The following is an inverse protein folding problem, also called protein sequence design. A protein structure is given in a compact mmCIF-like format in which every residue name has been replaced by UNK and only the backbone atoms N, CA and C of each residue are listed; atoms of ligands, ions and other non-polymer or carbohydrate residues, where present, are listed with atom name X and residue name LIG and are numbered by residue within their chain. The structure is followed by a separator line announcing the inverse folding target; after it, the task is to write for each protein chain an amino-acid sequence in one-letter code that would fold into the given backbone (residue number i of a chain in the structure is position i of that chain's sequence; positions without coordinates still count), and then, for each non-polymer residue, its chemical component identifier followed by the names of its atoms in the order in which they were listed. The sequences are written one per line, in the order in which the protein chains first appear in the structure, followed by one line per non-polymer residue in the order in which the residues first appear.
data_IF_450507245318
#
_entry.id   IF_450507245318
#
_cell.length_a   1.000
_cell.length_b   1.000
_cell.length_c   1.000
_cell.angle_alpha   90.00
_cell.angle_beta   90.00
_cell.angle_gamma   90.00
#
_symmetry.space_group_name_H-M   'P 1'
#
loop_
_entity.id
_entity.type
_entity.pdbx_description
1 polymer ?
#
# COMPACT_ATOMS: atom_id res chain seq x y z
N UNK A 1 -0.80 -4.75 -35.59
CA UNK A 1 -1.65 -4.23 -34.61
C UNK A 1 -0.54 -4.26 -33.34
N UNK A 2 0.21 -2.97 -32.84
CA UNK A 2 0.86 -2.82 -32.19
C UNK A 2 0.30 -2.82 -30.28
N UNK A 3 1.03 -3.80 -29.53
CA UNK A 3 0.27 -3.67 -27.93
C UNK A 3 0.03 -2.83 -27.57
N UNK A 4 1.10 -1.41 -27.98
CA UNK A 4 1.47 0.07 -27.47
C UNK A 4 0.18 0.46 -27.54
N UNK A 5 -1.05 0.01 -28.33
CA UNK A 5 -2.12 0.85 -28.98
C UNK A 5 -3.60 0.49 -28.23
N UNK A 6 -3.28 -0.45 -27.42
CA UNK A 6 -4.35 -0.75 -26.59
C UNK A 6 -4.83 0.42 -25.50
N UNK A 7 -6.27 0.78 -25.91
CA UNK A 7 -7.03 1.65 -24.25
C UNK A 7 -6.53 0.41 -22.82
N UNK A 8 -6.52 1.87 -22.19
CA UNK A 8 -6.18 2.03 -20.62
C UNK A 8 -7.16 0.41 -20.03
N UNK A 9 -8.43 0.68 -20.87
CA UNK A 9 -9.19 -0.40 -19.46
C UNK A 9 -8.61 -1.68 -20.17
N UNK A 10 -7.96 -2.12 -21.33
CA UNK A 10 -7.49 -3.52 -21.66
C UNK A 10 -6.29 -3.86 -20.64
N UNK A 11 -5.53 -3.34 -20.87
CA UNK A 11 -4.56 -3.18 -20.36
C UNK A 11 -4.96 -3.40 -18.40
N UNK A 12 -6.08 -3.04 -17.96
CA UNK A 12 -6.54 -3.04 -16.41
C UNK A 12 -6.77 -4.74 -16.54
N UNK A 13 -7.98 -5.03 -17.49
CA UNK A 13 -8.18 -6.34 -17.75
C UNK A 13 -7.06 -7.10 -17.64
N UNK A 14 -6.22 -7.12 -18.35
CA UNK A 14 -5.18 -8.28 -18.34
C UNK A 14 -4.63 -8.81 -17.57
N UNK A 15 -3.79 -7.04 -16.61
CA UNK A 15 -3.51 -7.00 -14.82
C UNK A 15 -4.37 -8.05 -14.10
N UNK A 16 -5.77 -7.32 -14.67
CA UNK A 16 -6.49 -8.80 -13.24
C UNK A 16 -6.30 -10.25 -13.81
N UNK A 17 -5.83 -10.50 -14.84
CA UNK A 17 -5.81 -12.12 -15.01
C UNK A 17 -4.44 -12.51 -14.09
N UNK A 18 -3.44 -11.79 -13.76
CA UNK A 18 -2.17 -12.06 -13.29
C UNK A 18 -2.36 -12.06 -11.67
N UNK A 19 -1.43 -13.52 -11.63
CA UNK A 19 -1.55 -13.80 -9.98
C UNK A 19 -0.54 -12.62 -9.04
N UNK A 20 -1.26 -12.57 -7.81
CA UNK A 20 -0.84 -10.51 -7.09
C UNK A 20 0.54 -10.94 -7.07
N UNK A 21 1.37 -12.09 -6.97
CA UNK A 21 2.42 -11.95 -6.39
C UNK A 21 3.64 -11.68 -7.92
N UNK A 22 2.76 -11.71 -8.79
CA UNK A 22 3.63 -11.05 -10.33
C UNK A 22 3.16 -9.92 -10.71
N UNK A 23 1.97 -9.56 -10.14
CA UNK A 23 1.66 -8.24 -10.89
C UNK A 23 2.70 -7.26 -10.80
N UNK A 24 2.94 -7.03 -9.30
CA UNK A 24 4.22 -5.74 -9.43
C UNK A 24 5.79 -5.82 -10.27
N UNK A 25 5.92 -7.11 -10.65
CA UNK A 25 6.88 -7.02 -11.53
C UNK A 25 6.57 -6.83 -12.69
N UNK A 26 5.44 -7.72 -13.40
CA UNK A 26 4.82 -7.82 -14.80
C UNK A 26 4.22 -6.36 -15.12
N UNK A 27 4.03 -5.16 -14.22
CA UNK A 27 3.72 -4.14 -14.17
C UNK A 27 4.54 -3.40 -14.52
N UNK A 28 5.80 -3.12 -13.63
CA UNK A 28 6.71 -2.70 -14.08
C UNK A 28 7.76 -3.36 -15.36
N UNK A 29 7.51 -4.53 -15.73
CA UNK A 29 8.18 -4.64 -16.78
C UNK A 29 7.46 -4.24 -18.24
N UNK A 30 6.11 -4.13 -17.78
CA UNK A 30 5.34 -3.82 -18.93
C UNK A 30 5.42 -2.35 -19.14
N UNK A 31 5.86 -1.79 -18.43
CA UNK A 31 5.56 -0.29 -18.23
C UNK A 31 7.03 0.75 -18.92
N UNK A 32 8.39 -0.53 -18.84
CA UNK A 32 9.85 -0.38 -19.50
C UNK A 32 9.75 -0.69 -20.72
N UNK A 33 8.52 -2.16 -21.37
CA UNK A 33 8.70 -2.61 -22.51
C UNK A 33 8.10 -1.03 -23.40
N UNK A 34 6.89 -0.76 -22.74
CA UNK A 34 6.32 -0.02 -23.41
C UNK A 34 5.76 1.47 -22.99
N UNK A 35 6.82 1.88 -23.34
CA UNK A 35 7.02 3.13 -22.58
C UNK A 35 6.10 4.56 -22.78
N UNK A 36 5.43 4.37 -23.95
CA UNK A 36 4.63 5.04 -24.54
C UNK A 36 3.06 4.67 -24.32
N UNK A 37 2.76 3.49 -23.81
CA UNK A 37 1.23 3.03 -23.58
C UNK A 37 0.78 3.58 -22.35
N UNK A 38 -0.56 4.04 -22.24
CA UNK A 38 -1.22 4.14 -21.31
C UNK A 38 -1.66 3.09 -19.88
N UNK A 39 -0.45 2.80 -19.58
CA UNK A 39 -0.20 1.74 -18.27
C UNK A 39 -0.46 2.20 -17.25
N UNK A 40 -2.31 2.09 -16.85
CA UNK A 40 -2.21 3.04 -15.10
C UNK A 40 -1.60 1.89 -14.21
N UNK A 41 -0.50 2.73 -13.18
CA UNK A 41 0.02 2.16 -12.43
C UNK A 41 -0.33 2.39 -10.86
N UNK A 42 -1.71 2.72 -10.86
CA UNK A 42 -2.86 2.73 -9.79
C UNK A 42 -2.59 0.96 -8.91
N UNK A 43 -2.53 0.01 -9.53
CA UNK A 43 -2.29 -1.21 -9.20
C UNK A 43 -0.85 -1.47 -8.27
N UNK A 44 -0.41 -0.99 -8.73
CA UNK A 44 1.25 -0.94 -7.93
C UNK A 44 0.96 -0.77 -6.21
N UNK A 45 -0.08 0.65 -6.12
CA UNK A 45 -0.33 1.16 -5.01
C UNK A 45 -1.32 0.13 -4.01
N UNK A 46 -1.80 -1.05 -4.77
CA UNK A 46 -3.05 -1.52 -4.28
C UNK A 46 -2.51 -2.51 -2.53
N UNK A 47 -1.63 -2.95 -2.97
CA UNK A 47 -0.65 -3.97 -1.78
C UNK A 47 0.61 -3.14 -1.62
N UNK A 48 1.05 -2.59 -0.08
CA UNK A 48 2.26 -1.94 0.25
C UNK A 48 2.77 -2.89 1.34
N UNK A 49 3.94 -3.66 1.17
CA UNK A 49 5.06 -4.20 2.00
C UNK A 49 5.84 -3.79 2.82
N UNK A 50 6.13 -2.78 3.74
CA UNK A 50 6.57 -2.59 4.35
C UNK A 50 8.34 -3.44 5.42
N UNK A 51 9.24 -3.81 4.53
CA UNK A 51 10.47 -4.26 5.20
C UNK A 51 11.19 -3.73 5.73
N UNK A 52 11.18 -1.87 6.08
CA UNK A 52 12.17 -1.19 6.56
C UNK A 52 11.46 -0.23 7.19
N UNK A 53 11.95 0.05 8.39
CA UNK A 53 11.00 1.19 9.32
C UNK A 53 11.26 2.88 8.06
N UNK A 54 12.22 3.06 7.49
CA UNK A 54 12.52 4.22 6.55
C UNK A 54 11.49 4.57 5.23
N UNK A 55 10.62 3.11 4.97
CA UNK A 55 9.72 2.70 4.28
C UNK A 55 8.61 3.78 4.63
N UNK A 56 7.83 3.48 6.15
CA UNK A 56 7.32 4.62 6.53
C UNK A 56 7.06 5.44 6.53
N UNK A 57 8.12 6.19 6.95
CA UNK A 57 8.66 7.63 6.62
C UNK A 57 8.41 8.46 5.00
N UNK A 58 8.87 6.97 4.38
CA UNK A 58 8.44 7.07 2.63
C UNK A 58 7.53 7.55 2.12
N UNK A 59 6.96 6.73 2.75
CA UNK A 59 5.44 6.16 2.69
C UNK A 59 4.36 7.72 2.96
N UNK A 60 4.62 8.26 4.21
CA UNK A 60 3.98 9.67 4.38
C UNK A 60 4.34 10.57 3.70
N UNK A 61 5.85 10.55 3.43
CA UNK A 61 6.18 12.26 2.41
C UNK A 61 5.18 12.25 1.40
N UNK A 62 4.94 10.77 0.83
CA UNK A 62 4.61 10.32 -0.47
C UNK A 62 3.04 10.80 -0.52
N UNK A 63 2.29 10.17 0.43
CA UNK A 63 0.84 10.73 1.02
C UNK A 63 0.50 12.18 1.28
N UNK A 64 1.64 13.01 2.12
CA UNK A 64 1.61 14.38 2.12
C UNK A 64 1.54 15.30 0.97
N UNK A 65 2.38 14.68 -0.65
CA UNK A 65 2.27 15.48 -1.53
C UNK A 65 0.80 15.58 -2.07
N UNK A 66 0.33 16.67 -3.32
CA UNK A 66 -0.61 16.80 -3.55
C UNK A 66 -1.33 15.64 -4.55
N UNK A 67 -0.73 14.54 -5.05
CA UNK A 67 -1.04 13.83 -5.24
C UNK A 67 -1.78 12.44 -4.34
N UNK A 68 -0.86 12.60 -3.16
CA UNK A 68 -1.27 11.85 -2.19
C UNK A 68 -2.65 11.32 -2.17
N UNK A 69 -3.66 12.33 -1.96
CA UNK A 69 -4.81 11.88 -1.85
C UNK A 69 -5.31 10.86 -2.49
N UNK A 70 -5.16 10.86 -3.99
CA UNK A 70 -5.30 10.16 -4.61
C UNK A 70 -4.55 8.88 -4.62
N UNK A 71 -3.41 8.58 -4.53
CA UNK A 71 -2.41 7.65 -4.09
C UNK A 71 -3.33 6.82 -2.87
N UNK A 72 -3.79 7.57 -1.85
CA UNK A 72 -4.14 6.79 -0.84
C UNK A 72 -5.56 6.13 -1.15
N UNK A 73 -6.39 6.38 -1.78
CA UNK A 73 -7.61 5.89 -2.39
C UNK A 73 -7.45 4.51 -3.16
N UNK A 74 -6.10 3.98 -3.90
CA UNK A 74 -5.76 3.28 -4.36
C UNK A 74 -5.58 2.05 -3.13
N UNK A 75 -4.20 2.62 -1.95
CA UNK A 75 -4.50 1.51 -0.90
C UNK A 75 -5.53 0.66 -0.19
N UNK A 76 -5.33 -0.80 -0.66
CA UNK A 76 -5.98 -1.54 0.05
C UNK A 76 -5.11 -2.33 0.95
N UNK A 77 -4.37 -2.58 0.87
CA UNK A 77 -3.73 -3.59 2.24
C UNK A 77 -2.45 -3.18 2.39
N UNK A 78 -2.07 -3.04 3.52
CA UNK A 78 -0.84 -2.32 4.50
C UNK A 78 -0.24 -3.85 4.79
N UNK A 79 1.18 -3.98 4.85
CA UNK A 79 1.96 -4.99 5.92
C UNK A 79 3.25 -4.38 5.76
N UNK A 80 3.43 -4.59 7.48
CA UNK A 80 4.92 -4.83 8.05
C UNK A 80 5.29 -5.88 8.39
N UNK A 81 6.66 -6.37 7.57
CA UNK A 81 6.74 -7.56 7.72
C UNK A 81 8.02 -7.92 8.11
N UNK A 82 8.22 -8.34 9.48
CA UNK A 82 8.87 -8.07 10.68
C UNK A 82 9.62 -6.83 10.82
N UNK A 83 9.20 -5.83 10.83
CA UNK A 83 9.53 -4.17 10.83
C UNK A 83 9.38 -4.16 12.41
N UNK A 84 9.95 -4.23 13.76
CA UNK A 84 9.33 -3.70 14.93
C UNK A 84 9.68 -2.59 15.27
N UNK A 85 10.61 -1.61 14.78
CA UNK A 85 11.36 -0.56 15.02
C UNK A 85 10.31 0.24 14.55
N UNK A 86 9.61 0.38 13.84
CA UNK A 86 8.55 1.94 12.98
C UNK A 86 8.09 2.66 14.36
N UNK A 87 8.27 4.05 13.95
CA UNK A 87 7.74 4.95 14.88
C UNK A 87 6.21 4.76 14.56
N UNK A 88 5.56 4.25 16.18
CA UNK A 88 4.18 3.96 16.08
C UNK A 88 3.66 5.38 15.71
N UNK A 89 4.12 6.73 15.74
CA UNK A 89 3.39 8.10 15.61
C UNK A 89 3.33 8.27 13.62
N UNK A 90 4.60 8.04 13.30
CA UNK A 90 4.29 7.73 12.00
C UNK A 90 3.14 6.64 10.91
N UNK A 91 3.13 5.52 12.23
CA UNK A 91 2.15 4.91 11.89
C UNK A 91 0.76 5.23 11.36
N UNK A 92 0.76 5.53 12.59
CA UNK A 92 -1.11 6.33 13.02
C UNK A 92 -1.26 7.33 11.73
N UNK A 93 -0.03 7.99 11.66
CA UNK A 93 0.03 8.95 10.47
C UNK A 93 -0.37 8.64 9.18
N UNK A 94 0.25 7.53 8.58
CA UNK A 94 0.16 6.66 7.25
C UNK A 94 -1.71 6.23 7.45
N UNK A 95 -1.56 5.52 8.70
CA UNK A 95 -3.26 5.13 8.51
C UNK A 95 -4.14 6.09 8.81
N UNK A 96 -4.27 6.98 9.20
CA UNK A 96 -5.31 8.32 8.93
C UNK A 96 -5.31 8.75 7.73
N UNK A 97 -4.53 8.12 6.51
CA UNK A 97 -4.71 8.58 5.29
C UNK A 97 -5.53 7.47 4.51
N UNK A 98 -5.15 6.41 5.01
CA UNK A 98 -5.59 5.11 4.26
C UNK A 98 -6.75 4.66 3.94
N UNK A 99 -8.00 5.46 3.98
CA UNK A 99 -9.28 5.04 4.40
C UNK A 99 -9.84 3.86 3.15
N UNK A 100 -9.53 3.33 2.35
CA UNK A 100 -9.98 2.52 1.64
C UNK A 100 -9.21 1.36 2.12
N UNK A 101 -8.54 1.00 3.54
CA UNK A 101 -7.77 0.00 3.65
C UNK A 101 -8.49 -1.53 4.33
N UNK A 102 -8.70 -2.63 3.37
CA UNK A 102 -9.30 -3.43 3.89
C UNK A 102 -8.23 -4.75 4.32
N UNK A 103 -6.98 -4.75 4.45
CA UNK A 103 -6.27 -5.53 5.10
C UNK A 103 -5.14 -4.87 5.64
N UNK A 104 -4.98 -5.09 7.05
CA UNK A 104 -3.88 -4.46 7.86
C UNK A 104 -2.83 -5.47 8.78
N UNK A 105 -1.58 -5.81 8.83
CA UNK A 105 -1.00 -6.27 9.40
C UNK A 105 0.21 -5.37 9.60
N UNK A 106 0.15 -5.69 10.99
CA UNK A 106 0.81 -4.64 12.20
C UNK A 106 1.83 -5.47 12.80
N UNK A 107 3.08 -5.29 12.95
CA UNK A 107 3.99 -5.50 13.87
C UNK A 107 4.16 -4.48 15.41
N UNK A 108 3.96 -4.96 16.35
CA UNK A 108 3.58 -3.93 17.62
C UNK A 108 4.89 -4.43 18.39
N UNK A 109 5.82 -3.79 18.14
CA UNK A 109 7.32 -3.85 19.48
C UNK A 109 7.68 -2.85 20.15
N UNK A 110 8.17 -2.39 20.88
CA UNK A 110 8.98 -1.76 21.97
C UNK A 110 8.75 0.22 21.85
N UNK A 111 8.18 0.27 20.75
CA UNK A 111 8.09 1.99 20.15
C UNK A 111 6.77 2.01 20.20
N UNK A 112 5.68 0.63 20.65
CA UNK A 112 4.54 1.11 20.75
C UNK A 112 3.89 1.12 22.04
N UNK A 113 3.42 2.28 22.35
CA UNK A 113 3.01 2.30 23.84
C UNK A 113 0.93 1.93 23.24
N UNK A 114 0.33 1.60 24.38
CA UNK A 114 -0.79 1.35 23.99
C UNK A 114 -1.63 2.02 23.26
N UNK A 115 -1.44 3.77 24.05
CA UNK A 115 -2.23 4.65 23.29
C UNK A 115 -1.82 4.82 21.44
N UNK A 116 -1.09 4.47 21.53
CA UNK A 116 -0.89 4.62 19.78
C UNK A 116 -1.62 2.96 19.31
N UNK A 117 -1.60 1.65 19.79
CA UNK A 117 -2.65 0.85 19.27
C UNK A 117 -4.18 1.71 19.55
N UNK A 118 -4.66 2.01 20.38
CA UNK A 118 -6.01 2.52 20.64
C UNK A 118 -5.99 3.53 19.64
N UNK A 119 -5.34 4.83 19.07
CA UNK A 119 -5.42 5.83 18.34
C UNK A 119 -5.67 5.20 16.76
N UNK A 120 -4.73 3.65 16.85
CA UNK A 120 -5.15 3.07 14.91
C UNK A 120 -6.20 2.41 15.31
N UNK A 121 -6.80 1.76 15.98
CA UNK A 121 -7.78 0.99 16.05
C UNK A 121 -9.01 2.21 15.96
N UNK A 122 -9.18 3.39 17.00
CA UNK A 122 -10.14 4.12 16.80
C UNK A 122 -10.44 4.73 15.40
N UNK A 123 -9.61 4.89 14.41
CA UNK A 123 -9.64 5.18 13.33
C UNK A 123 -11.00 4.21 12.31
N UNK A 124 -11.66 4.77 11.85
CA UNK A 124 -13.10 3.93 10.83
C UNK A 124 -12.53 3.62 10.09
N UNK A 125 -12.66 2.17 9.86
CA UNK A 125 -12.17 1.87 8.34
C UNK A 125 -13.27 0.90 8.04
N UNK A 126 -14.36 1.02 7.45
CA UNK A 126 -15.72 0.01 7.08
C UNK A 126 -15.74 -0.85 6.17
N UNK A 127 -13.89 -0.46 4.94
CA UNK A 127 -13.93 -1.88 4.50
C UNK A 127 -12.51 -2.61 4.76
N UNK A 128 -12.31 -2.41 6.55
CA UNK A 128 -11.43 -3.65 6.92
C UNK A 128 -11.71 -5.17 6.94
N UNK A 129 -11.27 -5.83 6.43
CA UNK A 129 -11.57 -6.98 6.87
C UNK A 129 -10.76 -8.30 7.30
N UNK A 130 -9.33 -7.78 7.28
CA UNK A 130 -8.25 -8.37 7.60
C UNK A 130 -7.74 -7.22 8.67
N UNK A 131 -7.40 -7.70 10.29
CA UNK A 131 -6.80 -7.10 10.50
C UNK A 131 -5.51 -8.69 11.45
N UNK A 132 -3.98 -8.00 11.24
CA UNK A 132 -3.39 -9.15 11.75
C UNK A 132 -1.96 -8.28 13.00
N UNK A 133 -2.10 -8.56 14.37
CA UNK A 133 -1.35 -7.98 14.95
C UNK A 133 -0.63 -8.99 15.40
N UNK A 134 0.75 -8.67 15.74
CA UNK A 134 1.84 -9.51 16.27
C UNK A 134 2.60 -8.47 17.09
N UNK A 135 2.72 -8.93 18.18
CA UNK A 135 3.45 -8.63 19.27
C UNK A 135 4.55 -9.08 19.30
N UNK A 136 5.95 -8.35 20.02
CA UNK A 136 6.94 -9.03 19.95
C UNK A 136 6.72 -9.45 21.48
N UNK A 137 7.34 -10.47 21.76
CA UNK A 137 7.33 -11.03 23.33
C UNK A 137 8.55 -10.60 24.20
#
# INVERSE_FOLDING_TARGET
MSLASLPTELYSVIMDQLPPESLHHSLLQLTRALPSAPISLHPLFQCITLRRPEQATSLIRRLIKPDGAEVSLYVQELSLHDVWTVDADVMVNVLRKLRKLSSLSLCVGTNFAPEHLKAILEIPRPDLRYLSLRFRP
#
